data_IF_771655621929
#
_entry.id   IF_771655621929
#
_cell.length_a   1.000
_cell.length_b   1.000
_cell.length_c   1.000
_cell.angle_alpha   90.00
_cell.angle_beta   90.00
_cell.angle_gamma   90.00
#
_symmetry.space_group_name_H-M   'P 1'
#
loop_
_entity.id
_entity.type
_entity.pdbx_description
1 polymer ?
#
# COMPACT_ATOMS: atom_id res chain seq x y z
N UNK A 1 18.58 2.77 2.92
CA UNK A 1 17.67 3.38 3.55
C UNK A 1 16.56 2.03 3.21
N UNK A 2 15.84 1.23 3.99
CA UNK A 2 14.86 0.21 3.65
C UNK A 2 13.28 0.93 3.53
N UNK A 3 12.86 0.48 2.37
CA UNK A 3 11.81 1.16 2.45
C UNK A 3 10.65 -0.02 2.43
N UNK A 4 9.44 0.27 3.25
CA UNK A 4 8.69 -0.71 3.72
C UNK A 4 7.05 -0.22 3.36
N UNK A 5 6.38 -0.74 2.57
CA UNK A 5 5.17 -0.44 2.11
C UNK A 5 3.87 -1.18 2.60
N UNK A 6 3.05 0.12 3.77
CA UNK A 6 2.50 -1.07 4.49
C UNK A 6 1.07 -1.40 4.25
N UNK A 7 0.23 -2.47 4.61
CA UNK A 7 -1.18 -2.54 4.15
C UNK A 7 -2.02 -2.90 5.21
N UNK A 8 -2.88 -2.29 5.44
CA UNK A 8 -4.03 -1.83 6.66
C UNK A 8 -4.77 -3.45 6.20
N UNK A 9 -4.41 -4.64 6.46
CA UNK A 9 -5.82 -5.51 6.25
C UNK A 9 -6.86 -5.43 6.85
N UNK A 10 -7.23 -4.04 7.22
CA UNK A 10 -8.93 -3.66 7.35
C UNK A 10 -9.69 -2.47 7.13
N UNK A 11 -10.81 -2.42 6.27
CA UNK A 11 -10.53 -0.91 5.83
C UNK A 11 -12.08 -0.36 6.50
N UNK A 12 -11.81 -0.59 8.02
CA UNK A 12 -12.69 0.18 8.73
C UNK A 12 -11.69 1.39 9.01
N UNK A 13 -12.36 2.68 9.65
CA UNK A 13 -12.05 4.06 9.47
C UNK A 13 -11.63 4.21 11.27
N UNK A 14 -12.26 2.54 11.60
CA UNK A 14 -11.53 2.76 13.07
C UNK A 14 -10.53 1.64 13.91
N UNK A 15 -10.08 1.25 12.29
CA UNK A 15 -8.74 0.20 12.62
C UNK A 15 -7.90 -0.10 13.57
N UNK A 16 -7.83 -0.74 14.74
CA UNK A 16 -6.75 -0.83 15.49
C UNK A 16 -5.19 -0.95 14.54
N UNK A 17 -5.32 -1.78 13.57
CA UNK A 17 -4.45 -2.27 12.62
C UNK A 17 -3.93 -0.71 11.83
N UNK A 18 -4.91 0.04 11.22
CA UNK A 18 -4.76 0.94 11.08
C UNK A 18 -3.34 1.82 11.95
N UNK A 19 -3.83 2.37 13.26
CA UNK A 19 -3.46 2.94 14.13
C UNK A 19 -1.63 2.79 14.54
N UNK A 20 -1.60 1.24 14.67
CA UNK A 20 -0.62 0.57 14.54
C UNK A 20 0.72 0.95 13.60
N UNK A 21 -0.11 1.01 12.24
CA UNK A 21 1.26 1.20 10.72
C UNK A 21 1.42 2.77 11.07
N UNK A 22 -0.08 3.32 11.34
CA UNK A 22 0.96 5.15 11.55
C UNK A 22 1.80 5.21 12.61
N UNK A 23 1.44 4.47 13.81
CA UNK A 23 2.68 4.75 14.60
C UNK A 23 4.28 4.12 14.33
N UNK A 24 3.81 3.73 13.86
CA UNK A 24 5.02 2.57 13.52
C UNK A 24 5.94 3.66 12.36
N UNK A 25 5.36 4.15 11.58
CA UNK A 25 5.44 4.94 10.16
C UNK A 25 6.30 6.31 11.26
N UNK A 26 5.38 6.87 12.12
CA UNK A 26 6.03 7.82 13.45
C UNK A 26 7.46 7.20 13.71
N UNK A 27 7.41 6.38 14.05
CA UNK A 27 8.64 5.80 15.04
C UNK A 27 9.59 5.40 14.04
N UNK A 28 9.46 5.01 12.84
CA UNK A 28 10.43 4.44 11.96
C UNK A 28 11.87 5.07 12.15
N UNK A 29 12.99 4.17 12.46
CA UNK A 29 14.57 4.77 12.86
C UNK A 29 15.06 5.11 11.53
N UNK A 30 16.11 6.08 11.85
CA UNK A 30 16.97 6.62 10.26
C UNK A 30 17.51 5.62 9.44
N UNK A 31 16.90 6.24 8.43
CA UNK A 31 17.17 5.06 7.15
C UNK A 31 16.34 3.83 7.06
N UNK A 32 15.29 4.29 7.87
CA UNK A 32 13.60 3.60 7.13
C UNK A 32 12.53 4.60 6.88
N UNK A 33 11.67 4.22 6.07
CA UNK A 33 10.64 4.64 5.55
C UNK A 33 9.41 3.81 5.54
N UNK A 34 8.24 4.11 5.82
CA UNK A 34 7.32 3.60 5.98
C UNK A 34 6.10 3.98 5.46
N UNK A 35 5.94 3.61 4.11
CA UNK A 35 4.43 4.39 3.92
C UNK A 35 3.37 3.35 3.32
N UNK A 36 2.34 3.99 4.15
CA UNK A 36 1.03 3.57 4.08
C UNK A 36 0.14 3.77 3.39
N UNK A 37 -0.03 2.67 2.57
CA UNK A 37 -1.51 2.45 1.10
C UNK A 37 -2.67 2.50 1.60
N UNK A 38 -3.74 3.61 1.41
CA UNK A 38 -5.12 3.68 1.88
C UNK A 38 -5.82 3.19 1.05
N UNK A 39 -5.62 3.13 -0.48
CA UNK A 39 -6.31 2.51 -1.60
C UNK A 39 -6.81 1.39 -1.70
N UNK A 40 -6.70 0.15 -0.56
CA UNK A 40 -6.73 -1.34 -0.38
C UNK A 40 -8.26 -1.15 -1.07
N UNK A 41 -9.08 -0.87 -0.22
CA UNK A 41 -10.70 -0.55 -0.80
C UNK A 41 -11.20 -0.52 -1.76
N UNK A 42 -10.36 0.74 -3.02
CA UNK A 42 -10.77 0.66 -4.21
C UNK A 42 -10.13 -0.49 -5.52
N UNK A 43 -9.68 -1.72 -4.05
CA UNK A 43 -9.08 -3.06 -5.39
C UNK A 43 -10.06 -3.60 -6.12
N UNK A 44 -10.79 -4.06 -6.55
CA UNK A 44 -12.17 -5.11 -7.27
C UNK A 44 -11.41 -6.45 -6.36
N UNK A 45 -12.64 -7.00 -5.76
CA UNK A 45 -12.09 -8.37 -5.97
C UNK A 45 -11.75 -9.51 -7.29
N UNK A 46 -10.40 -9.83 -7.33
CA UNK A 46 -9.98 -10.95 -8.23
C UNK A 46 -11.06 -11.27 -9.16
N UNK A 47 -10.86 -11.34 -10.74
CA UNK A 47 -11.42 -12.06 -11.79
C UNK A 47 -11.14 -11.91 -12.97
N UNK A 48 -10.48 -13.09 -13.35
CA UNK A 48 -9.50 -13.92 -14.16
C UNK A 48 -9.90 -13.35 -15.50
N UNK A 49 -11.23 -13.03 -15.77
CA UNK A 49 -12.05 -12.11 -17.04
C UNK A 49 -11.76 -10.94 -17.14
N UNK A 50 -10.96 -10.22 -15.94
CA UNK A 50 -11.03 -8.82 -16.15
C UNK A 50 -9.37 -8.49 -15.74
N UNK A 51 -8.44 -9.52 -15.49
CA UNK A 51 -7.12 -9.65 -15.73
C UNK A 51 -6.67 -9.12 -17.01
N UNK A 52 -6.69 -7.79 -17.73
CA UNK A 52 -6.44 -7.38 -18.69
C UNK A 52 -5.19 -6.55 -18.62
N UNK A 53 -4.45 -6.07 -19.90
CA UNK A 53 -4.04 -4.94 -20.28
C UNK A 53 -4.33 -4.05 -21.29
N UNK A 54 -4.79 -2.85 -20.57
CA UNK A 54 -4.19 -2.10 -19.93
C UNK A 54 -5.17 -2.64 -18.96
N UNK A 55 -4.31 -2.77 -17.02
CA UNK A 55 -5.47 -3.05 -16.27
C UNK A 55 -6.06 -1.46 -15.12
N UNK A 56 -6.86 -1.96 -14.97
CA UNK A 56 -7.95 -1.05 -14.38
C UNK A 56 -6.95 0.35 -13.00
N UNK A 57 -7.53 0.85 -13.10
CA UNK A 57 -6.97 2.12 -12.75
C UNK A 57 -5.81 1.94 -11.30
N UNK A 58 -6.97 1.45 -10.59
CA UNK A 58 -7.13 1.01 -8.71
C UNK A 58 -5.56 0.38 -8.84
N UNK A 59 -5.77 -0.80 -9.73
CA UNK A 59 -5.15 -1.93 -9.99
C UNK A 59 -3.57 -1.92 -10.84
N UNK A 60 -3.10 -0.64 -11.41
CA UNK A 60 -2.34 0.03 -12.23
C UNK A 60 -1.46 0.76 -11.18
N UNK A 61 -2.52 1.51 -10.18
CA UNK A 61 -1.77 2.51 -9.09
C UNK A 61 -1.17 1.75 -8.02
N UNK A 62 -1.71 0.76 -7.42
CA UNK A 62 -0.96 -0.16 -6.59
C UNK A 62 0.09 -1.23 -7.04
N UNK A 63 -0.01 -1.43 -8.09
CA UNK A 63 1.05 -1.93 -9.02
C UNK A 63 2.42 -1.18 -8.78
N UNK A 64 2.60 0.39 -9.38
CA UNK A 64 2.99 1.36 -9.66
C UNK A 64 3.64 1.11 -8.10
N UNK A 65 3.26 1.15 -6.58
CA UNK A 65 3.64 1.57 -5.60
C UNK A 65 5.05 0.56 -5.29
N UNK A 66 4.62 -0.18 -5.81
CA UNK A 66 5.91 -2.09 -5.93
C UNK A 66 6.94 -1.27 -6.85
N UNK A 67 7.03 -1.02 -7.97
CA UNK A 67 7.90 -0.75 -8.98
C UNK A 67 8.66 0.92 -8.54
N UNK A 68 8.30 1.67 -7.35
CA UNK A 68 8.95 2.76 -7.32
C UNK A 68 10.29 2.38 -6.90
N UNK A 69 11.54 2.29 -7.92
CA UNK A 69 13.14 2.91 -7.54
C UNK A 69 13.04 3.79 -6.52
N UNK A 70 13.90 3.57 -5.09
CA UNK A 70 14.44 4.14 -4.51
C UNK A 70 15.33 5.08 -5.29
N UNK A 71 14.84 6.56 -5.25
CA UNK A 71 15.63 7.94 -6.09
C UNK A 71 17.01 7.81 -5.01
N UNK A 72 17.90 7.58 -5.45
CA UNK A 72 19.83 7.52 -4.73
C UNK A 72 19.73 8.53 -3.73
#
# INVERSE_FOLDING_TARGET
MTKVFAICGSLSAQSSNQAVLQAAAVLAPVGMQIDLYGGVGELSHFNPDRDVEPAPAAIAHFRQQFYRRPQG
#
